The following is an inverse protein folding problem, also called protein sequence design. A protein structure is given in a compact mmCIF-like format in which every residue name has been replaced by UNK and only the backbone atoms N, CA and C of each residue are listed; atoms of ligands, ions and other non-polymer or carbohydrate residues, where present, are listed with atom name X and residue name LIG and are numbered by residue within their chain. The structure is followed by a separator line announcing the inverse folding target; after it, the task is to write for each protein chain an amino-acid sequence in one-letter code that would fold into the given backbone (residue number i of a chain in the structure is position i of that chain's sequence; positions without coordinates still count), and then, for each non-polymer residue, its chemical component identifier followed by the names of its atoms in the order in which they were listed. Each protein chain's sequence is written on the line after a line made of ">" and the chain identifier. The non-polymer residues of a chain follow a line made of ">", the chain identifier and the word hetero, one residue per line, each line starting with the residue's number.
data_IF_629392004135
#
_entry.id   IF_629392004135
#
_cell.length_a   1.000
_cell.length_b   1.000
_cell.length_c   1.000
_cell.angle_alpha   90.00
_cell.angle_beta   90.00
_cell.angle_gamma   90.00
#
_symmetry.space_group_name_H-M   'P 1'
#
loop_
_entity.id
_entity.type
_entity.pdbx_description
1 polymer ?
#
# COMPACT_ATOMS: atom_id res chain seq x y z
N UNK A 1 16.74 73.76 9.03
CA UNK A 1 16.00 72.17 8.92
C UNK A 1 16.87 71.85 7.59
N UNK A 2 18.12 71.73 7.17
CA UNK A 2 18.29 71.12 5.90
C UNK A 2 18.68 70.12 5.40
N UNK A 3 18.25 69.37 4.39
CA UNK A 3 18.36 68.15 3.46
C UNK A 3 19.79 67.33 4.01
N UNK A 4 19.89 66.02 3.99
CA UNK A 4 20.68 65.52 2.82
C UNK A 4 19.57 63.82 2.87
N UNK A 5 19.96 63.86 1.38
CA UNK A 5 20.13 62.34 0.44
C UNK A 5 21.07 61.97 0.52
N UNK A 6 21.50 60.55 0.62
CA UNK A 6 22.40 59.56 0.22
C UNK A 6 21.90 58.30 -0.35
N UNK A 7 21.79 58.04 -1.27
CA UNK A 7 22.06 56.59 -1.58
C UNK A 7 23.60 56.61 -1.80
N UNK A 8 24.64 55.13 -2.40
CA UNK A 8 23.96 54.36 -2.89
C UNK A 8 24.97 52.99 -2.54
N UNK A 9 24.78 51.84 -3.26
CA UNK A 9 24.99 50.02 -3.40
C UNK A 9 26.07 50.21 -2.96
N UNK A 10 26.10 48.77 -2.41
CA UNK A 10 27.52 47.51 -3.35
C UNK A 10 26.90 46.57 -3.03
N UNK A 11 26.67 45.75 -4.28
CA UNK A 11 26.92 44.40 -4.26
C UNK A 11 28.50 44.31 -4.33
N UNK A 12 29.35 42.84 -4.09
CA UNK A 12 28.95 41.59 -4.58
C UNK A 12 28.95 40.19 -3.79
N UNK A 13 28.41 39.54 -4.05
CA UNK A 13 29.30 38.08 -3.97
C UNK A 13 29.10 37.14 -2.78
N UNK A 14 28.29 35.53 -2.93
CA UNK A 14 28.49 34.48 -2.81
C UNK A 14 29.12 33.99 -1.54
N UNK A 15 28.32 32.84 -1.66
CA UNK A 15 28.96 31.32 -0.55
C UNK A 15 29.33 31.48 0.49
N UNK A 16 28.15 30.71 1.31
CA UNK A 16 28.63 29.38 2.19
C UNK A 16 27.40 28.78 2.28
N UNK A 17 27.34 27.28 1.90
CA UNK A 17 26.64 26.13 2.55
C UNK A 17 26.73 26.05 4.25
N UNK A 18 25.50 25.85 5.33
CA UNK A 18 25.36 24.81 5.90
C UNK A 18 23.98 24.80 6.35
N UNK A 19 23.44 23.28 6.05
CA UNK A 19 23.43 22.52 7.09
C UNK A 19 22.85 22.55 8.36
N UNK A 20 21.47 22.65 8.45
CA UNK A 20 20.69 22.05 10.06
C UNK A 20 20.25 20.93 9.91
N UNK A 21 20.43 20.03 10.78
CA UNK A 21 20.21 18.32 10.76
C UNK A 21 18.83 18.17 11.27
N UNK A 22 18.53 17.02 10.98
CA UNK A 22 17.36 16.21 11.57
C UNK A 22 16.33 16.27 10.58
N UNK A 23 16.20 15.05 9.62
CA UNK A 23 15.15 14.33 9.69
C UNK A 23 15.88 12.53 9.01
N UNK A 24 16.09 11.56 10.41
CA UNK A 24 16.85 10.41 10.05
C UNK A 24 15.99 9.64 9.29
N UNK A 25 15.51 9.57 7.93
CA UNK A 25 14.98 8.43 7.58
C UNK A 25 16.26 7.47 6.78
N UNK A 26 15.78 6.29 7.28
CA UNK A 26 17.28 5.16 7.44
C UNK A 26 16.75 4.84 5.69
N UNK A 27 17.30 4.65 4.94
CA UNK A 27 17.24 3.75 3.97
C UNK A 27 17.54 2.69 3.57
N UNK A 28 15.52 2.15 3.36
CA UNK A 28 14.82 1.00 2.98
C UNK A 28 15.96 0.90 1.64
N UNK A 29 16.08 -0.42 1.60
CA UNK A 29 16.70 -1.27 0.44
C UNK A 29 15.71 -1.11 -0.90
N UNK A 30 16.28 -0.76 -2.15
CA UNK A 30 15.41 -0.82 -3.19
C UNK A 30 14.51 -2.35 -3.22
N UNK A 31 13.64 -2.25 -3.37
CA UNK A 31 12.80 -3.33 -3.76
C UNK A 31 13.26 -4.22 -4.82
N UNK A 32 13.35 -5.23 -4.52
CA UNK A 32 13.35 -6.50 -6.08
C UNK A 32 12.36 -5.94 -7.37
N UNK A 33 12.38 -6.09 -8.38
CA UNK A 33 12.01 -5.89 -9.52
C UNK A 33 10.43 -6.52 -9.29
N UNK A 34 9.38 -5.07 -9.49
CA UNK A 34 8.28 -5.57 -9.71
C UNK A 34 7.51 -6.34 -10.88
N UNK A 35 7.27 -7.38 -11.58
CA UNK A 35 6.74 -7.82 -12.88
C UNK A 35 5.69 -6.61 -13.17
N UNK A 36 5.06 -6.49 -14.26
CA UNK A 36 3.94 -5.23 -14.32
C UNK A 36 2.99 -5.57 -14.56
N UNK A 37 1.86 -4.60 -14.25
CA UNK A 37 0.83 -4.84 -14.05
C UNK A 37 -0.12 -4.30 -15.57
N UNK A 38 -0.88 -5.44 -16.67
CA UNK A 38 -1.84 -5.26 -17.11
C UNK A 38 -2.45 -6.51 -17.91
N UNK A 39 -3.99 -6.02 -17.70
CA UNK A 39 -4.64 -6.76 -18.54
C UNK A 39 -5.71 -8.00 -18.44
N UNK A 40 -6.93 -7.91 -18.67
CA UNK A 40 -8.50 -8.37 -19.20
C UNK A 40 -7.65 -9.49 -20.29
N UNK A 41 -8.43 -10.85 -19.83
CA UNK A 41 -8.76 -11.37 -20.79
C UNK A 41 -10.11 -12.56 -20.13
N UNK A 42 -10.99 -12.44 -20.42
CA UNK A 42 -12.38 -13.39 -19.84
C UNK A 42 -11.61 -14.77 -20.45
N UNK A 43 -11.42 -15.64 -20.21
CA UNK A 43 -11.64 -17.08 -20.09
C UNK A 43 -10.26 -17.94 -19.11
N UNK A 44 -10.44 -18.12 -17.90
CA UNK A 44 -9.68 -18.25 -16.57
C UNK A 44 -9.48 -18.31 -15.39
N UNK A 45 -10.73 -19.31 -15.20
CA UNK A 45 -11.45 -19.31 -13.48
C UNK A 45 -10.38 -19.40 -12.25
N UNK A 46 -9.60 -20.54 -12.47
CA UNK A 46 -8.74 -21.13 -11.50
C UNK A 46 -7.40 -20.37 -11.69
N UNK A 47 -6.98 -19.27 -13.07
CA UNK A 47 -5.47 -19.26 -12.88
C UNK A 47 -5.68 -17.42 -12.17
N UNK A 48 -7.41 -16.95 -12.32
CA UNK A 48 -7.63 -15.76 -11.86
C UNK A 48 -7.83 -15.58 -10.75
N UNK A 49 -8.13 -16.72 -9.81
CA UNK A 49 -8.17 -16.34 -8.18
C UNK A 49 -7.10 -16.96 -7.68
N UNK A 50 -5.99 -17.55 -8.36
CA UNK A 50 -4.23 -17.58 -7.61
C UNK A 50 -3.72 -16.53 -7.95
N UNK A 51 -3.96 -15.19 -8.49
CA UNK A 51 -3.05 -14.36 -9.14
C UNK A 51 -4.08 -13.14 -7.86
N UNK A 52 -5.02 -13.45 -7.68
CA UNK A 52 -5.98 -12.77 -6.43
C UNK A 52 -5.26 -12.78 -5.19
N UNK A 53 -5.68 -14.00 -4.83
CA UNK A 53 -4.72 -14.70 -3.71
C UNK A 53 -3.58 -14.18 -3.58
N UNK A 54 -2.52 -14.42 -4.51
CA UNK A 54 -1.52 -13.57 -4.58
C UNK A 54 -1.10 -11.73 -4.14
N UNK A 55 -2.10 -11.36 -4.77
CA UNK A 55 -2.35 -9.77 -5.10
C UNK A 55 -2.66 -9.20 -3.14
N UNK A 56 -3.96 -10.13 -2.73
CA UNK A 56 -4.06 -10.40 -1.27
C UNK A 56 -3.18 -10.34 -0.52
N UNK A 57 -2.14 -11.67 -0.73
CA UNK A 57 -1.45 -12.21 0.34
C UNK A 57 -0.03 -10.37 0.27
N UNK A 58 0.05 -10.03 -1.01
CA UNK A 58 1.11 -8.82 -1.06
C UNK A 58 0.56 -7.50 -0.40
N UNK A 59 -0.51 -7.39 -0.61
CA UNK A 59 -1.15 -6.16 0.10
C UNK A 59 -1.68 -6.24 1.81
N UNK A 60 -1.58 -7.38 2.70
CA UNK A 60 -1.30 -8.09 3.74
C UNK A 60 0.21 -7.83 3.83
N UNK A 61 0.94 -8.48 3.40
CA UNK A 61 2.51 -8.06 3.75
C UNK A 61 3.27 -6.32 3.91
N UNK A 62 2.12 -5.50 2.92
CA UNK A 62 2.28 -3.82 3.12
C UNK A 62 1.61 -3.72 3.88
N UNK A 63 0.60 -4.46 4.84
CA UNK A 63 0.06 -3.75 5.91
C UNK A 63 -1.65 -2.82 5.05
N UNK A 64 -1.84 -2.82 3.88
CA UNK A 64 -2.64 -2.46 2.65
C UNK A 64 -4.43 -3.24 3.28
N UNK A 65 -4.42 -3.31 4.36
CA UNK A 65 -5.37 -4.58 4.69
C UNK A 65 -6.52 -3.55 3.71
N UNK A 66 -7.49 -2.55 3.57
CA UNK A 66 -8.33 -1.91 2.89
C UNK A 66 -8.25 -2.86 1.49
N UNK A 67 -6.93 -3.07 0.94
CA UNK A 67 -6.91 -3.17 -0.83
C UNK A 67 -6.81 -4.39 -0.63
N UNK A 68 -6.53 -5.26 0.55
CA UNK A 68 -6.64 -7.02 0.44
C UNK A 68 -8.26 -7.29 0.66
N UNK A 69 -8.93 -6.51 1.47
CA UNK A 69 -10.27 -7.21 1.92
C UNK A 69 -11.50 -6.66 0.23
N UNK A 70 -10.67 -5.45 0.11
CA UNK A 70 -11.65 -5.41 -1.54
C UNK A 70 -11.54 -6.35 -2.30
N UNK A 71 -10.46 -6.90 -2.39
CA UNK A 71 -9.89 -8.06 -3.41
C UNK A 71 -10.59 -8.78 -2.78
N UNK A 72 -10.90 -9.55 -1.49
CA UNK A 72 -11.59 -10.52 -0.96
C UNK A 72 -13.08 -10.78 -1.27
N UNK A 73 -13.17 -9.11 -1.24
CA UNK A 73 -14.91 -9.11 -1.52
C UNK A 73 -15.27 -9.03 -2.96
N UNK A 74 -14.39 -8.77 -3.86
CA UNK A 74 -14.38 -9.07 -5.26
C UNK A 74 -14.78 -10.59 -5.70
N UNK A 75 -13.71 -11.24 -5.06
CA UNK A 75 -13.37 -12.93 -5.41
C UNK A 75 -14.48 -13.23 -4.76
N UNK A 76 -15.41 -13.12 -3.28
CA UNK A 76 -16.61 -13.49 -2.56
C UNK A 76 -17.55 -13.19 -3.78
N UNK A 77 -18.01 -12.10 -3.91
CA UNK A 77 -18.93 -11.62 -5.11
C UNK A 77 -18.94 -12.37 -6.64
N UNK A 78 -17.38 -12.44 -7.24
CA UNK A 78 -17.52 -13.30 -8.29
C UNK A 78 -17.53 -15.07 -7.90
N UNK A 79 -17.80 -15.05 -6.78
CA UNK A 79 -18.05 -16.83 -6.69
C UNK A 79 -16.92 -17.15 -6.74
N UNK A 80 -15.49 -16.73 -6.76
CA UNK A 80 -14.46 -17.38 -7.18
C UNK A 80 -13.61 -17.96 -5.80
N UNK A 81 -13.88 -17.22 -4.82
CA UNK A 81 -13.16 -17.46 -3.28
C UNK A 81 -13.69 -18.75 -3.42
N UNK A 82 -12.12 -19.65 -2.75
CA UNK A 82 -12.11 -20.44 -2.00
C UNK A 82 -11.74 -20.38 -0.64
N UNK A 83 -11.33 -21.79 -0.20
CA UNK A 83 -10.88 -21.92 1.26
C UNK A 83 -9.34 -21.41 1.32
N UNK A 84 -8.89 -21.13 0.44
CA UNK A 84 -7.18 -20.80 0.60
C UNK A 84 -7.55 -19.29 0.41
N UNK A 85 -8.71 -18.35 -0.63
CA UNK A 85 -8.69 -17.41 -0.30
C UNK A 85 -9.73 -16.76 0.76
N UNK A 86 -10.37 -17.28 1.59
CA UNK A 86 -10.62 -17.11 3.23
C UNK A 86 -9.31 -16.95 4.00
N UNK A 87 -8.49 -18.29 3.89
CA UNK A 87 -7.48 -18.21 4.97
C UNK A 87 -6.12 -16.95 5.13
N UNK A 88 -6.25 -16.69 4.01
CA UNK A 88 -5.30 -15.32 3.40
C UNK A 88 -5.92 -13.87 3.74
N UNK A 89 -7.07 -14.37 3.78
CA UNK A 89 -8.10 -12.92 4.24
C UNK A 89 -7.68 -12.98 5.91
N UNK A 90 -8.23 -14.16 6.41
CA UNK A 90 -8.00 -13.99 7.54
C UNK A 90 -6.68 -13.87 8.12
N UNK A 91 -5.24 -14.57 7.68
CA UNK A 91 -3.89 -13.87 8.16
C UNK A 91 -3.80 -12.16 7.78
N UNK A 92 -4.80 -11.89 6.83
CA UNK A 92 -4.72 -10.31 6.28
C UNK A 92 -4.68 -8.94 7.43
N UNK A 93 -6.34 -9.74 8.09
CA UNK A 93 -6.56 -9.31 8.91
C UNK A 93 -6.19 -9.50 10.11
N UNK A 94 -5.51 -10.70 10.84
CA UNK A 94 -4.30 -10.89 11.79
C UNK A 94 -3.56 -9.84 11.71
N UNK A 95 -2.33 -9.80 10.56
CA UNK A 95 -1.12 -9.10 10.35
C UNK A 95 -1.21 -7.28 10.38
N UNK A 96 -2.53 -7.18 10.02
CA UNK A 96 -2.96 -5.98 10.27
C UNK A 96 -3.74 -5.49 11.74
N UNK A 97 -3.82 -6.52 12.16
CA UNK A 97 -4.25 -6.34 13.80
C UNK A 97 -5.78 -6.05 13.98
N UNK A 98 -6.59 -5.99 13.02
CA UNK A 98 -7.98 -6.19 12.71
C UNK A 98 -8.27 -7.16 13.05
N UNK A 99 -8.86 -7.75 14.65
CA UNK A 99 -9.17 -8.81 15.29
C UNK A 99 -10.84 -8.91 14.27
N UNK A 100 -11.68 -7.50 14.54
CA UNK A 100 -12.76 -7.03 14.43
C UNK A 100 -13.50 -8.06 12.73
N UNK A 101 -12.28 -7.23 11.58
CA UNK A 101 -12.11 -7.96 10.29
C UNK A 101 -12.25 -9.36 10.20
N UNK A 102 -11.23 -10.24 10.94
CA UNK A 102 -11.19 -11.56 11.27
C UNK A 102 -12.20 -12.23 11.66
N UNK A 103 -13.28 -11.94 12.21
CA UNK A 103 -14.02 -12.30 12.66
C UNK A 103 -15.70 -12.31 11.50
N UNK A 104 -15.37 -11.06 10.83
CA UNK A 104 -16.01 -10.75 9.25
C UNK A 104 -15.93 -11.79 8.39
N UNK A 105 -14.68 -12.18 8.50
CA UNK A 105 -14.23 -12.93 7.05
C UNK A 105 -14.39 -14.37 7.25
N UNK A 106 -14.48 -14.60 8.85
CA UNK A 106 -14.90 -16.33 9.56
C UNK A 106 -16.24 -16.58 9.38
N UNK A 107 -17.20 -15.70 9.40
CA UNK A 107 -18.28 -15.66 9.87
C UNK A 107 -18.67 -15.77 8.14
N UNK A 108 -18.13 -15.08 7.21
CA UNK A 108 -18.41 -15.23 5.64
C UNK A 108 -17.83 -16.86 5.14
N UNK A 109 -17.01 -17.33 5.93
CA UNK A 109 -16.34 -18.79 5.87
C UNK A 109 -17.30 -19.51 5.78
N UNK A 110 -18.28 -19.72 7.42
CA UNK A 110 -19.44 -20.67 7.77
C UNK A 110 -20.36 -20.75 6.67
N UNK A 111 -20.84 -19.62 6.01
CA UNK A 111 -21.62 -18.93 5.35
C UNK A 111 -21.47 -19.75 3.63
N UNK A 112 -20.25 -19.43 3.55
CA UNK A 112 -20.00 -20.01 2.13
C UNK A 112 -19.95 -22.04 2.52
N UNK A 113 -19.79 -22.40 3.57
CA UNK A 113 -19.96 -23.86 3.60
C UNK A 113 -17.80 -24.18 3.41
N UNK A 114 -16.91 -23.16 3.72
CA UNK A 114 -15.67 -23.54 3.69
C UNK A 114 -15.43 -24.14 5.02
#
# INVERSE_FOLDING_TARGET
>A
TGAKRAAPSPAPQADKRQKGPAESVPVASPPPPQPPTKATDPKGAPRQIVAVNQQITEHARRKELSQALQLFDTACADGTANKYTFAIALNACIRCGDAGGAGRVWGRMERHGV
#
